data_IF_189918128669
#
_entry.id   IF_189918128669
#
_cell.length_a   1.000
_cell.length_b   1.000
_cell.length_c   1.000
_cell.angle_alpha   90.00
_cell.angle_beta   90.00
_cell.angle_gamma   90.00
#
_symmetry.space_group_name_H-M   'P 1'
#
loop_
_entity.id
_entity.type
_entity.pdbx_description
1 polymer ?
#
# COMPACT_ATOMS: atom_id res chain seq x y z
N UNK A 1 -15.49 13.65 1.60
CA UNK A 1 -16.64 13.26 1.37
C UNK A 1 -17.14 12.09 2.09
N UNK A 2 -18.17 12.08 3.07
CA UNK A 2 -18.83 11.28 4.01
C UNK A 2 -19.24 9.80 3.08
N UNK A 3 -18.52 8.58 4.04
CA UNK A 3 -18.59 7.43 3.36
C UNK A 3 -20.05 7.37 3.41
N UNK A 4 -21.01 6.56 2.32
CA UNK A 4 -22.37 6.34 2.89
C UNK A 4 -22.39 5.04 1.70
N UNK A 5 -23.20 3.85 2.29
CA UNK A 5 -23.42 2.48 2.03
C UNK A 5 -24.01 2.38 0.47
N UNK A 6 -24.65 3.58 -0.18
CA UNK A 6 -25.07 3.88 -1.14
C UNK A 6 -24.07 4.61 -2.04
N UNK A 7 -23.05 5.11 -1.70
CA UNK A 7 -21.52 5.64 -2.64
C UNK A 7 -20.55 4.77 -2.70
N UNK A 8 -20.85 3.55 -1.85
CA UNK A 8 -20.09 2.41 -2.18
C UNK A 8 -20.54 1.42 -3.19
N UNK A 9 -21.96 0.99 -3.00
CA UNK A 9 -22.75 0.42 -3.92
C UNK A 9 -22.77 0.93 -5.51
N UNK A 10 -22.85 2.14 -5.71
CA UNK A 10 -22.29 2.93 -6.85
C UNK A 10 -21.21 2.87 -7.09
N UNK A 11 -19.64 3.22 -6.38
CA UNK A 11 -18.71 3.13 -6.85
C UNK A 11 -18.07 1.24 -7.33
N UNK A 12 -18.69 0.68 -6.61
CA UNK A 12 -18.67 -1.05 -7.17
C UNK A 12 -19.04 -1.46 -8.33
N UNK A 13 -20.89 -0.80 -8.51
CA UNK A 13 -21.23 -1.11 -9.74
C UNK A 13 -20.43 -0.61 -11.43
N UNK A 14 -19.45 0.37 -10.72
CA UNK A 14 -18.99 0.96 -12.19
C UNK A 14 -17.95 -0.48 -12.77
N UNK A 15 -17.87 -0.87 -14.07
CA UNK A 15 -16.45 -1.50 -14.56
C UNK A 15 -15.32 -1.00 -14.16
N UNK A 16 -14.10 -2.50 -13.94
CA UNK A 16 -13.04 -2.33 -13.79
C UNK A 16 -11.81 -1.39 -14.45
N UNK A 17 -12.65 -1.06 -15.52
CA UNK A 17 -11.74 -0.24 -16.46
C UNK A 17 -12.07 1.30 -16.19
N UNK A 18 -13.16 1.22 -15.63
CA UNK A 18 -13.36 2.79 -15.45
C UNK A 18 -13.20 3.54 -13.82
N UNK A 19 -12.74 2.36 -12.86
CA UNK A 19 -11.85 2.06 -11.18
C UNK A 19 -10.86 2.64 -11.25
N UNK A 20 -10.08 2.07 -11.97
CA UNK A 20 -8.91 2.30 -12.76
C UNK A 20 -8.33 3.39 -13.11
N UNK A 21 -9.18 4.04 -13.47
CA UNK A 21 -8.68 5.69 -13.94
C UNK A 21 -8.49 6.42 -12.41
N UNK A 22 -8.93 6.03 -11.52
CA UNK A 22 -9.34 6.80 -10.22
C UNK A 22 -7.45 6.18 -9.42
N UNK A 23 -6.88 5.12 -10.01
CA UNK A 23 -5.75 4.96 -9.33
C UNK A 23 -4.91 5.41 -10.16
N UNK A 24 -4.87 6.01 -11.20
CA UNK A 24 -3.70 6.33 -12.09
C UNK A 24 -3.83 7.98 -12.16
N UNK A 25 -2.72 8.51 -12.33
CA UNK A 25 -2.58 10.19 -12.49
C UNK A 25 -1.54 10.43 -13.62
N UNK A 26 -1.53 11.33 -14.81
CA UNK A 26 -0.30 11.71 -15.48
C UNK A 26 0.01 10.68 -16.25
N UNK A 27 -1.02 9.50 -16.36
CA UNK A 27 -0.18 8.11 -17.13
C UNK A 27 0.36 7.24 -16.09
N UNK A 28 0.49 7.59 -14.87
CA UNK A 28 1.40 7.01 -14.05
C UNK A 28 0.29 6.08 -12.71
N UNK A 29 1.13 5.17 -12.59
CA UNK A 29 0.41 4.13 -11.64
C UNK A 29 0.63 4.45 -10.03
N UNK A 30 -0.85 4.93 -9.28
CA UNK A 30 -0.78 6.06 -8.30
C UNK A 30 -0.67 5.01 -7.25
N UNK A 31 -1.96 4.38 -7.11
CA UNK A 31 -2.13 3.43 -6.49
C UNK A 31 -2.77 2.02 -6.57
N UNK A 32 -1.93 0.98 -6.21
CA UNK A 32 -2.01 -0.31 -6.55
C UNK A 32 -3.11 -1.10 -5.95
N UNK A 33 -4.38 -1.17 -7.00
CA UNK A 33 -5.55 -1.53 -5.72
C UNK A 33 -6.18 -3.38 -6.75
N UNK A 34 -5.84 -2.84 -8.51
CA UNK A 34 -6.31 -3.99 -9.26
C UNK A 34 -5.61 -5.08 -10.19
N UNK A 35 -4.86 -6.06 -10.00
CA UNK A 35 -4.14 -6.95 -10.96
C UNK A 35 -4.29 -6.56 -12.25
N UNK A 36 -5.61 -5.96 -13.02
CA UNK A 36 -5.58 -5.38 -14.13
C UNK A 36 -4.48 -4.23 -14.47
N UNK A 37 -4.17 -3.66 -13.38
CA UNK A 37 -2.97 -2.40 -13.55
C UNK A 37 -2.04 -2.68 -14.15
N UNK A 38 -1.65 -4.55 -14.27
CA UNK A 38 -0.13 -4.67 -14.39
C UNK A 38 -0.06 -5.53 -15.79
N UNK A 39 0.47 -4.58 -16.76
CA UNK A 39 0.34 -5.40 -18.07
C UNK A 39 2.03 -6.47 -18.16
N UNK A 40 1.47 -7.04 -18.78
CA UNK A 40 2.82 -7.93 -18.92
C UNK A 40 3.88 -7.47 -19.24
N UNK A 41 4.30 -6.37 -19.83
CA UNK A 41 5.50 -5.80 -20.28
C UNK A 41 5.74 -5.11 -18.62
N UNK A 42 5.01 -4.43 -18.38
CA UNK A 42 5.25 -3.50 -16.73
C UNK A 42 5.75 -4.61 -15.86
N UNK A 43 5.44 -6.05 -16.12
CA UNK A 43 5.50 -7.24 -15.23
C UNK A 43 7.01 -7.76 -15.19
N UNK A 44 7.13 -7.58 -16.35
CA UNK A 44 8.92 -7.78 -17.16
C UNK A 44 9.63 -6.75 -16.41
N UNK A 45 9.62 -5.50 -16.41
CA UNK A 45 10.32 -4.68 -16.17
C UNK A 45 10.41 -4.21 -14.46
N UNK A 46 9.59 -4.91 -13.72
CA UNK A 46 9.55 -5.02 -12.27
C UNK A 46 10.20 -6.62 -11.95
N UNK A 47 10.09 -7.90 -12.52
CA UNK A 47 10.91 -8.58 -12.54
C UNK A 47 12.55 -7.90 -12.76
N UNK A 48 12.70 -7.44 -13.88
CA UNK A 48 14.62 -7.08 -14.27
C UNK A 48 14.66 -6.35 -12.71
N UNK A 49 13.56 -5.03 -12.25
CA UNK A 49 14.11 -4.72 -11.23
C UNK A 49 14.51 -5.18 -9.78
N UNK A 50 13.62 -6.16 -9.74
CA UNK A 50 13.55 -7.36 -8.70
C UNK A 50 15.17 -7.79 -8.39
N UNK A 51 15.09 -8.67 -9.53
CA UNK A 51 16.66 -9.04 -10.29
C UNK A 51 17.52 -8.42 -9.65
N UNK A 52 17.83 -7.41 -10.12
CA UNK A 52 19.07 -6.15 -9.91
C UNK A 52 19.29 -5.96 -8.26
N UNK A 53 17.99 -5.76 -7.42
CA UNK A 53 17.94 -5.01 -6.07
C UNK A 53 18.19 -6.36 -5.20
N UNK A 54 17.95 -7.56 -5.89
CA UNK A 54 18.85 -9.23 -5.40
C UNK A 54 20.18 -9.45 -5.48
N UNK A 55 20.59 -8.73 -6.70
CA UNK A 55 22.02 -8.64 -6.86
C UNK A 55 22.49 -7.55 -6.16
N UNK A 56 22.24 -6.68 -5.92
CA UNK A 56 21.98 -5.33 -4.89
C UNK A 56 22.32 -5.78 -3.49
N UNK A 57 21.61 -6.75 -2.89
CA UNK A 57 21.64 -7.14 -1.14
C UNK A 57 22.42 -8.06 -1.05
N UNK A 58 23.62 -8.56 -2.15
CA UNK A 58 24.51 -9.52 -2.07
C UNK A 58 25.84 -8.26 -1.68
N UNK A 59 25.90 -7.27 -2.10
CA UNK A 59 27.02 -6.61 -0.93
C UNK A 59 26.88 -4.91 -0.60
N UNK A 60 27.79 -5.29 0.64
CA UNK A 60 27.42 -4.01 1.45
C UNK A 60 27.01 -2.86 1.27
N UNK A 61 27.46 -2.09 0.16
CA UNK A 61 27.45 -0.87 -0.27
C UNK A 61 26.16 -1.22 -1.42
N UNK A 62 25.78 -2.62 -1.95
CA UNK A 62 24.68 -1.95 -2.79
C UNK A 62 23.30 -2.12 -1.37
N UNK A 63 23.73 -2.76 -0.46
CA UNK A 63 22.81 -2.53 0.96
C UNK A 63 22.23 -0.71 1.01
N UNK A 64 23.45 -0.30 1.48
CA UNK A 64 23.81 0.99 1.94
C UNK A 64 22.91 1.86 0.83
N UNK A 65 22.88 1.46 -0.54
CA UNK A 65 22.98 2.33 -1.38
C UNK A 65 21.13 2.45 -1.36
N UNK A 66 20.82 1.00 -1.50
CA UNK A 66 19.45 0.77 -1.30
C UNK A 66 18.56 1.06 -0.37
N UNK A 67 19.11 1.22 0.87
CA UNK A 67 18.41 2.10 1.99
C UNK A 67 18.36 3.75 1.74
N UNK A 68 19.57 4.26 1.63
CA UNK A 68 19.51 5.29 0.85
C UNK A 68 18.29 5.93 0.21
N UNK A 69 17.45 5.38 -0.65
CA UNK A 69 16.52 5.66 -2.08
C UNK A 69 15.35 6.20 -1.44
N UNK A 70 14.71 5.67 -0.76
CA UNK A 70 13.57 6.53 0.21
C UNK A 70 13.44 6.76 2.09
N UNK A 71 14.97 7.04 2.36
CA UNK A 71 15.13 7.01 3.80
C UNK A 71 14.30 8.41 4.49
N UNK A 72 13.65 9.40 3.36
CA UNK A 72 13.05 10.65 3.79
C UNK A 72 11.73 10.00 3.82
N UNK A 73 10.95 8.93 3.22
CA UNK A 73 9.58 8.09 3.11
C UNK A 73 9.69 7.92 4.19
N UNK A 74 7.79 7.64 4.77
CA UNK A 74 7.20 6.96 5.94
C UNK A 74 6.19 5.88 4.95
N UNK A 75 6.30 5.06 5.71
CA UNK A 75 4.91 4.07 5.42
C UNK A 75 4.28 3.27 6.53
N UNK A 76 2.78 3.70 6.02
CA UNK A 76 1.82 2.67 7.34
C UNK A 76 1.79 1.67 6.60
N UNK A 77 1.97 0.23 7.24
CA UNK A 77 1.40 -1.03 7.36
C UNK A 77 0.28 -1.15 8.28
N UNK A 78 -1.11 -0.86 7.52
CA UNK A 78 -2.27 -1.00 8.34
C UNK A 78 -2.91 -2.68 7.97
N UNK A 79 -2.97 -3.31 8.82
CA UNK A 79 -3.57 -4.84 8.69
C UNK A 79 -4.37 -4.95 9.69
N UNK A 80 -5.65 -4.49 9.52
CA UNK A 80 -6.83 -5.40 10.12
C UNK A 80 -7.19 -6.44 10.40
N UNK A 81 -6.61 -6.88 8.62
CA UNK A 81 -6.64 -8.37 8.81
C UNK A 81 -5.81 -9.58 9.29
N UNK A 82 -5.45 -10.51 10.01
CA UNK A 82 -4.32 -11.07 10.32
C UNK A 82 -2.95 -11.76 9.23
N UNK A 83 -1.95 -11.70 9.15
CA UNK A 83 -0.84 -11.88 7.89
C UNK A 83 -0.01 -11.94 8.16
N UNK A 84 0.97 -12.55 9.02
CA UNK A 84 2.25 -12.48 9.29
C UNK A 84 2.77 -12.66 8.21
N UNK A 85 3.09 -13.42 7.27
CA UNK A 85 4.03 -13.69 6.14
C UNK A 85 3.79 -12.09 4.92
N UNK A 86 2.81 -11.66 5.06
CA UNK A 86 2.35 -10.47 4.21
C UNK A 86 3.14 -9.26 4.67
N UNK A 87 2.63 -9.32 6.00
CA UNK A 87 3.13 -8.20 6.74
C UNK A 87 4.73 -7.70 6.55
N UNK A 88 5.37 -9.29 7.28
CA UNK A 88 6.53 -8.74 7.20
C UNK A 88 7.64 -8.76 5.90
N UNK A 89 6.40 -9.58 4.58
CA UNK A 89 7.58 -8.72 3.59
C UNK A 89 7.08 -7.64 2.99
N UNK A 90 6.20 -7.16 3.11
CA UNK A 90 6.26 -5.45 3.12
C UNK A 90 7.12 -4.78 3.96
N UNK A 91 6.84 -4.67 5.26
CA UNK A 91 7.67 -4.35 6.35
C UNK A 91 9.46 -4.85 5.83
N UNK A 92 9.84 -6.02 5.60
CA UNK A 92 10.98 -5.98 5.40
C UNK A 92 11.53 -4.80 3.89
N UNK A 93 10.87 -5.15 2.87
CA UNK A 93 10.82 -4.43 1.74
C UNK A 93 10.76 -2.72 1.59
N UNK A 94 10.05 -2.33 2.56
CA UNK A 94 10.11 -0.67 3.30
C UNK A 94 11.40 -0.85 3.89
N UNK A 95 12.18 -1.31 4.96
CA UNK A 95 13.16 -1.03 5.31
C UNK A 95 14.28 -1.37 4.41
N UNK A 96 14.06 -2.13 3.56
CA UNK A 96 15.30 -2.12 2.74
C UNK A 96 16.02 -0.84 1.96
N UNK A 97 14.44 -0.72 1.34
CA UNK A 97 14.73 1.18 0.80
C UNK A 97 14.65 2.22 2.15
N UNK A 98 14.96 2.43 3.09
CA UNK A 98 15.30 2.72 4.48
C UNK A 98 13.77 3.44 4.36
N UNK A 99 13.00 2.85 3.83
CA UNK A 99 11.39 3.87 4.85
C UNK A 99 11.80 3.75 6.04
N UNK A 100 10.82 4.80 7.37
CA UNK A 100 10.52 4.63 8.49
C UNK A 100 9.04 4.01 8.25
N UNK A 101 8.67 3.04 9.27
CA UNK A 101 7.62 2.04 9.07
C UNK A 101 6.57 2.39 10.34
N UNK A 102 5.44 2.78 10.41
CA UNK A 102 4.32 2.72 11.45
C UNK A 102 3.51 1.38 11.01
N UNK A 103 3.02 0.83 12.23
CA UNK A 103 1.68 0.11 11.80
C UNK A 103 0.89 0.05 12.58
N UNK A 104 -0.34 -0.36 12.33
CA UNK A 104 -1.48 -1.17 12.92
C UNK A 104 -1.79 -2.45 12.35
N UNK A 105 -1.97 -3.65 13.82
CA UNK A 105 -2.21 -4.51 13.29
C UNK A 105 -3.15 -5.00 14.06
N UNK A 106 -3.92 -4.48 15.17
CA UNK A 106 -4.96 -5.24 15.27
C UNK A 106 -5.82 -3.84 15.97
N UNK A 107 -7.05 -3.36 15.61
CA UNK A 107 -7.87 -2.36 15.48
C UNK A 107 -8.34 -2.30 17.06
N UNK A 108 -8.42 -3.23 18.12
CA UNK A 108 -9.04 -3.11 19.15
C UNK A 108 -8.06 -2.27 19.69
N UNK A 109 -6.92 -2.47 19.40
CA UNK A 109 -5.37 -1.40 20.10
C UNK A 109 -5.29 0.07 19.20
N UNK A 110 -6.69 0.36 17.91
CA UNK A 110 -6.61 2.06 18.05
C UNK A 110 -7.74 2.83 18.11
N UNK A 111 -7.74 3.83 17.70
CA UNK A 111 -8.78 4.82 18.06
C UNK A 111 -9.94 4.00 17.31
N UNK A 112 -10.34 3.20 16.54
CA UNK A 112 -11.35 2.47 16.08
C UNK A 112 -12.55 1.88 17.44
N UNK A 113 -11.27 1.14 18.12
CA UNK A 113 -11.89 0.79 19.66
C UNK A 113 -13.03 2.22 20.08
N UNK A 114 -12.28 3.32 19.79
CA UNK A 114 -13.02 4.62 20.62
C UNK A 114 -14.38 5.29 19.89
N UNK A 115 -14.56 4.23 18.60
CA UNK A 115 -15.33 5.06 17.39
C UNK A 115 -15.58 6.00 16.59
N UNK A 116 -13.90 5.98 16.24
CA UNK A 116 -13.55 6.21 14.97
C UNK A 116 -13.92 5.43 14.24
N UNK A 117 -14.31 5.88 12.89
CA UNK A 117 -14.45 5.37 11.37
C UNK A 117 -12.92 4.80 10.76
N UNK A 118 -12.43 3.44 10.30
CA UNK A 118 -11.51 3.05 9.62
C UNK A 118 -11.41 4.34 8.45
N UNK A 119 -12.13 4.82 7.85
CA UNK A 119 -12.02 5.81 6.79
C UNK A 119 -11.20 7.55 7.46
N UNK A 120 -11.71 7.82 8.80
CA UNK A 120 -10.85 8.62 8.83
C UNK A 120 -10.14 8.29 9.72
N UNK A 121 -9.36 7.41 10.78
CA UNK A 121 -8.04 6.62 10.59
C UNK A 121 -7.31 7.16 9.51
N UNK A 122 -7.55 6.26 8.09
CA UNK A 122 -7.11 5.80 6.85
C UNK A 122 -6.60 7.81 6.10
N UNK A 123 -7.85 8.41 6.84
CA UNK A 123 -7.82 10.16 6.02
C UNK A 123 -6.59 10.85 7.09
N UNK A 124 -6.09 10.26 8.51
CA UNK A 124 -5.22 10.32 9.44
C UNK A 124 -3.35 10.00 8.80
N UNK A 125 -3.68 8.68 8.93
CA UNK A 125 -2.28 7.66 8.04
C UNK A 125 -1.98 8.63 6.85
N UNK A 126 -2.63 8.98 6.06
CA UNK A 126 -2.47 9.64 4.75
C UNK A 126 -1.74 11.10 4.84
N UNK A 127 -2.51 11.68 6.04
CA UNK A 127 -1.32 13.03 6.38
C UNK A 127 0.31 12.76 6.99
N UNK A 128 0.06 11.99 7.61
CA UNK A 128 1.60 11.30 8.16
C UNK A 128 2.42 10.22 7.73
N UNK A 129 2.22 9.82 6.79
CA UNK A 129 2.80 8.56 5.77
C UNK A 129 2.50 9.02 4.39
N UNK A 130 3.78 8.46 3.65
CA UNK A 130 3.28 8.82 1.89
C UNK A 130 3.42 7.55 1.20
N UNK A 131 3.18 6.64 1.59
CA UNK A 131 2.79 4.42 1.49
C UNK A 131 1.70 4.49 2.45
N UNK A 132 0.89 3.74 1.94
CA UNK A 132 -0.02 2.96 3.03
C UNK A 132 -0.25 1.66 2.37
N UNK A 133 0.31 0.99 3.01
CA UNK A 133 -0.49 -0.72 2.81
C UNK A 133 -1.20 -1.26 3.47
N UNK A 134 -1.99 -1.69 3.01
CA UNK A 134 -3.27 -1.91 3.47
C UNK A 134 -3.45 -3.40 3.38
N UNK A 135 -4.40 -4.55 4.45
CA UNK A 135 -5.21 -5.42 4.28
C UNK A 135 -6.40 -5.46 5.48
N UNK A 136 -7.50 -5.16 4.67
CA UNK A 136 -8.54 -5.41 5.21
C UNK A 136 -9.54 -6.54 4.97
N UNK A 137 -10.16 -7.08 5.85
CA UNK A 137 -11.36 -8.51 5.63
C UNK A 137 -12.61 -8.07 5.04
N UNK A 138 -13.00 -7.12 4.96
CA UNK A 138 -14.26 -5.97 4.55
C UNK A 138 -13.75 -5.81 2.74
N UNK A 139 -14.29 -6.69 1.87
CA UNK A 139 -14.01 -7.00 0.30
C UNK A 139 -14.36 -5.15 -0.16
N UNK A 140 -13.04 -4.83 -1.20
CA UNK A 140 -13.17 -3.58 -1.23
C UNK A 140 -12.82 -1.96 -0.50
N UNK A 141 -12.75 -2.33 0.18
CA UNK A 141 -12.86 -1.52 1.70
C UNK A 141 -11.68 -0.04 1.10
N UNK A 142 -10.45 -1.66 0.65
CA UNK A 142 -8.96 -0.71 0.07
C UNK A 142 -9.16 -0.34 -0.80
N UNK A 143 -10.01 -0.19 -2.00
CA UNK A 143 -10.28 0.35 -3.07
C UNK A 143 -11.19 1.56 -2.96
N UNK A 144 -11.57 1.44 -2.33
CA UNK A 144 -13.13 2.41 -2.05
C UNK A 144 -12.24 3.81 -1.00
#
# INVERSE_FOLDING_TARGET
>A
MKFSLKSYEEYFAQPAETRMNHYQKDGRLKHVMLSHQFSIQLLEELFDIADRVKEMTRKTNGIEFLKSLLSHKKAMLYFTQPSTRTFLSFLTACQMVGMDTGEVRDPSLSSEYKGESQEDGVRVFSSYFDLIIMRDPKPGFCEY
#
